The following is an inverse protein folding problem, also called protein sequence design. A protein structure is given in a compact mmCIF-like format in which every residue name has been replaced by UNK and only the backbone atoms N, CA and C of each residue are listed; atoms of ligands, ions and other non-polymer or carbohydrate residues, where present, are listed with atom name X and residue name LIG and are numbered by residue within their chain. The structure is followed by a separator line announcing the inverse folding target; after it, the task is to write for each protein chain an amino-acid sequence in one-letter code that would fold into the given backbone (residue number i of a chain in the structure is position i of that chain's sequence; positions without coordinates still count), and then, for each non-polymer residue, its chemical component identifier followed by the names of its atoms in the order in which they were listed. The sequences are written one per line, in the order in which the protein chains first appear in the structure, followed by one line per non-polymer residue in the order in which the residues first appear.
data_IF_195719435933
#
_entry.id   IF_195719435933
#
_cell.length_a   1.000
_cell.length_b   1.000
_cell.length_c   1.000
_cell.angle_alpha   90.00
_cell.angle_beta   90.00
_cell.angle_gamma   90.00
#
_symmetry.space_group_name_H-M   'P 1'
#
loop_
_entity.id
_entity.type
_entity.pdbx_description
1 polymer ?
#
# COMPACT_ATOMS: atom_id res chain seq x y z
N UNK A 1 -18.84 -13.77 -20.03
CA UNK A 1 -18.18 -13.72 -19.07
C UNK A 1 -17.08 -13.05 -19.39
N UNK A 2 -16.44 -11.47 -18.90
CA UNK A 2 -15.45 -10.69 -19.74
C UNK A 2 -14.52 -10.98 -19.22
N UNK A 3 -13.45 -11.24 -20.03
CA UNK A 3 -12.39 -11.57 -18.56
C UNK A 3 -11.68 -9.70 -17.94
N UNK A 4 -11.31 -10.34 -16.80
CA UNK A 4 -10.64 -9.36 -16.00
C UNK A 4 -9.43 -8.62 -16.90
N UNK A 5 -8.80 -8.53 -17.74
CA UNK A 5 -8.22 -7.81 -18.49
C UNK A 5 -8.50 -7.00 -19.23
N UNK A 6 -9.20 -6.76 -19.26
CA UNK A 6 -10.27 -5.79 -20.15
C UNK A 6 -11.09 -4.15 -19.22
N UNK A 7 -10.81 -5.05 -17.82
CA UNK A 7 -11.68 -4.36 -16.55
C UNK A 7 -10.50 -3.08 -16.36
N UNK A 8 -8.89 -2.69 -16.81
CA UNK A 8 -7.96 -2.49 -16.04
C UNK A 8 -8.54 -0.50 -15.73
N UNK A 9 -9.48 0.25 -17.02
CA UNK A 9 -9.74 1.40 -16.37
C UNK A 9 -10.42 1.55 -14.68
N UNK A 10 -10.84 0.36 -14.25
CA UNK A 10 -11.40 0.38 -12.73
C UNK A 10 -10.36 0.40 -11.83
N UNK A 11 -9.11 0.69 -12.01
CA UNK A 11 -7.97 0.58 -10.69
C UNK A 11 -7.85 2.50 -10.59
N UNK A 12 -8.26 2.82 -12.12
CA UNK A 12 -7.87 4.57 -11.77
C UNK A 12 -8.48 5.11 -9.98
N UNK A 13 -7.11 5.92 -9.33
CA UNK A 13 -7.42 6.38 -8.49
C UNK A 13 -7.65 5.41 -7.08
N UNK A 14 -7.10 4.15 -7.50
CA UNK A 14 -7.06 3.56 -6.08
C UNK A 14 -5.66 3.88 -5.41
N UNK A 15 -5.64 4.03 -3.90
CA UNK A 15 -4.25 4.03 -3.19
C UNK A 15 -4.08 3.06 -2.31
N UNK A 16 -2.97 2.82 -2.20
CA UNK A 16 -2.58 1.96 -0.89
C UNK A 16 -2.51 2.80 0.54
N UNK A 17 -2.87 2.68 1.36
CA UNK A 17 -2.91 3.14 2.72
C UNK A 17 -2.03 2.35 3.88
N UNK A 18 -2.48 3.16 4.87
CA UNK A 18 -1.20 2.55 6.24
C UNK A 18 -1.95 2.95 7.22
N UNK A 19 -2.24 2.03 8.21
CA UNK A 19 -2.74 2.50 9.52
C UNK A 19 -2.18 2.13 10.68
N UNK A 20 -2.18 2.14 12.09
CA UNK A 20 -1.84 1.32 13.13
C UNK A 20 -2.90 1.75 14.11
N UNK A 21 -4.27 2.02 13.67
CA UNK A 21 -5.23 1.77 14.62
C UNK A 21 -6.53 1.64 13.76
N UNK A 22 -6.84 0.81 13.03
CA UNK A 22 -8.04 1.08 12.10
C UNK A 22 -9.07 2.10 11.29
N UNK A 23 -8.39 3.05 12.44
CA UNK A 23 -9.19 4.11 12.51
C UNK A 23 -8.87 5.61 11.72
N UNK A 24 -7.61 5.73 11.91
CA UNK A 24 -7.00 6.67 11.14
C UNK A 24 -5.97 6.10 9.60
N UNK A 25 -5.76 6.43 8.12
CA UNK A 25 -5.53 5.86 7.25
C UNK A 25 -5.01 6.86 6.42
N UNK A 26 -3.75 6.94 6.36
CA UNK A 26 -2.23 7.58 5.32
C UNK A 26 -2.45 6.84 4.23
N UNK A 27 -2.41 7.73 3.02
CA UNK A 27 -2.07 7.51 1.83
C UNK A 27 -0.84 7.34 1.60
N UNK A 28 0.33 6.25 1.28
CA UNK A 28 1.70 5.90 1.24
C UNK A 28 1.85 5.77 -0.26
N UNK A 29 1.28 6.17 -1.36
CA UNK A 29 1.43 6.57 -2.59
C UNK A 29 0.68 7.35 -3.66
N UNK A 30 0.91 7.94 -4.76
CA UNK A 30 0.09 8.48 -5.57
C UNK A 30 -0.72 6.92 -5.99
N UNK A 31 -2.68 8.06 -6.35
CA UNK A 31 -2.85 6.96 -7.12
C UNK A 31 -2.20 6.18 -7.87
N UNK A 32 -2.96 4.58 -8.55
CA UNK A 32 -2.59 3.99 -9.48
C UNK A 32 -3.74 4.30 -11.05
N UNK A 33 -2.87 4.53 -11.94
CA UNK A 33 -3.13 4.46 -13.39
C UNK A 33 -3.63 3.52 -13.82
N UNK A 34 -4.72 4.15 -15.17
CA UNK A 34 -5.78 3.06 -15.71
C UNK A 34 -4.76 2.50 -16.77
N UNK A 35 -3.98 1.51 -16.66
CA UNK A 35 -3.06 0.79 -17.63
C UNK A 35 -3.16 -0.40 -17.47
N UNK A 36 -3.24 -1.38 -18.46
CA UNK A 36 -3.21 -3.16 -17.94
C UNK A 36 -2.00 -3.21 -18.32
N UNK A 37 -0.63 -2.77 -18.02
CA UNK A 37 0.53 -3.09 -17.49
C UNK A 37 0.86 -2.90 -16.70
N UNK A 38 1.96 -3.64 -16.07
CA UNK A 38 2.01 -4.10 -14.56
C UNK A 38 2.73 -1.95 -14.31
N UNK A 39 2.60 -1.54 -13.01
CA UNK A 39 2.81 -0.18 -12.71
C UNK A 39 3.75 -0.84 -11.31
N UNK A 40 4.73 0.24 -10.73
CA UNK A 40 5.11 0.48 -9.28
C UNK A 40 4.95 1.67 -8.87
N UNK A 41 4.64 1.56 -7.91
CA UNK A 41 4.29 2.64 -7.08
C UNK A 41 4.91 2.61 -5.88
N UNK A 42 6.65 3.42 -6.41
CA UNK A 42 7.50 3.80 -4.52
C UNK A 42 6.93 4.83 -3.50
N UNK A 43 6.65 4.02 -2.32
CA UNK A 43 6.10 4.61 -1.04
C UNK A 43 6.96 5.63 -0.37
N UNK A 44 6.55 6.94 -0.08
CA UNK A 44 7.41 7.99 0.48
C UNK A 44 7.51 7.64 2.17
N UNK A 45 8.62 7.50 2.44
CA UNK A 45 9.09 7.44 4.22
C UNK A 45 9.07 6.30 4.60
N UNK A 46 9.41 6.21 5.93
CA UNK A 46 10.16 4.67 6.56
C UNK A 46 8.96 4.20 7.09
N UNK A 47 7.95 5.24 7.77
CA UNK A 47 7.51 4.54 8.86
C UNK A 47 6.85 3.01 8.72
N UNK A 48 6.47 2.68 9.65
CA UNK A 48 6.00 1.46 9.83
C UNK A 48 4.49 1.42 10.09
N UNK A 49 3.61 0.60 9.24
CA UNK A 49 2.23 0.44 9.34
C UNK A 49 1.72 -1.07 9.76
N UNK A 50 1.12 -1.53 10.54
CA UNK A 50 0.75 -2.52 11.01
C UNK A 50 -0.56 -3.10 9.98
N UNK A 51 -1.20 -2.32 9.65
CA UNK A 51 -2.68 -2.76 8.89
C UNK A 51 -2.45 -1.96 7.35
N UNK A 52 -2.72 -2.48 5.99
CA UNK A 52 -2.55 -1.98 4.96
C UNK A 52 -3.61 -2.36 4.32
N UNK A 53 -4.51 -1.59 3.53
CA UNK A 53 -5.62 -1.46 2.62
C UNK A 53 -4.96 -0.89 1.06
N UNK A 54 -6.20 -1.44 0.64
CA UNK A 54 -6.65 -0.74 -1.04
C UNK A 54 -7.85 0.26 -0.69
N UNK A 55 -7.24 1.22 -1.38
CA UNK A 55 -8.97 2.06 -1.02
C UNK A 55 -8.90 2.93 -2.43
N UNK A 56 -10.14 2.99 -2.65
CA UNK A 56 -10.63 3.92 -3.78
C UNK A 56 -12.15 4.93 -3.26
N UNK A 57 -12.02 5.93 -3.28
CA UNK A 57 -13.31 6.62 -3.53
C UNK A 57 -14.41 6.94 -4.05
N UNK A 58 -14.00 6.14 -5.40
CA UNK A 58 -15.02 6.24 -6.30
C UNK A 58 -15.77 4.91 -6.24
N UNK A 59 -16.99 4.84 -7.07
CA UNK A 59 -17.76 3.70 -7.06
C UNK A 59 -16.77 2.09 -7.61
N UNK A 60 -15.96 1.42 -7.01
CA UNK A 60 -14.84 0.57 -7.59
C UNK A 60 -15.37 -0.92 -7.36
N UNK A 61 -15.33 -1.50 -7.66
CA UNK A 61 -15.63 -3.25 -7.42
C UNK A 61 -14.50 -3.99 -6.91
N UNK A 62 -13.29 -3.56 -6.83
CA UNK A 62 -12.13 -4.26 -6.35
C UNK A 62 -11.22 -5.10 -7.46
N UNK A 63 -11.57 -5.03 -8.65
CA UNK A 63 -11.24 -5.61 -9.73
C UNK A 63 -9.68 -5.68 -9.79
N UNK A 64 -8.87 -6.32 -9.37
CA UNK A 64 -7.45 -6.81 -9.16
C UNK A 64 -6.77 -7.58 -10.07
N UNK A 65 -5.96 -7.92 -10.16
CA UNK A 65 -5.70 -9.52 -10.37
C UNK A 65 -4.50 -9.81 -10.18
N UNK A 66 -3.53 -9.12 -9.41
CA UNK A 66 -2.59 -9.28 -8.47
C UNK A 66 -2.13 -7.90 -7.75
N UNK A 67 -1.57 -8.01 -6.46
CA UNK A 67 -0.99 -6.54 -5.77
C UNK A 67 0.69 -7.73 -5.01
N UNK A 68 1.51 -6.86 -4.84
CA UNK A 68 2.70 -6.98 -3.98
C UNK A 68 3.07 -5.78 -3.94
N UNK A 69 3.70 -6.43 -2.46
CA UNK A 69 4.65 -5.54 -1.49
C UNK A 69 5.91 -5.82 -1.26
N UNK A 70 6.77 -4.83 -1.73
CA UNK A 70 8.14 -4.82 -1.21
C UNK A 70 8.57 -3.87 -0.33
N UNK A 71 8.76 -4.63 1.10
CA UNK A 71 9.24 -4.23 2.07
C UNK A 71 10.66 -4.31 2.52
N UNK A 72 11.25 -3.59 2.83
CA UNK A 72 13.06 -3.52 3.82
C UNK A 72 12.32 -3.69 5.30
N UNK A 73 12.98 -4.32 5.48
CA UNK A 73 13.56 -4.45 6.96
C UNK A 73 14.47 -4.34 7.56
N UNK A 74 14.21 -2.62 8.65
CA UNK A 74 15.55 -2.11 8.90
C UNK A 74 15.67 -2.46 10.41
N UNK A 75 16.44 -3.42 10.74
CA UNK A 75 16.60 -3.57 12.86
C UNK A 75 16.82 -2.52 13.42
N UNK A 76 16.21 -1.45 14.37
CA UNK A 76 16.54 -0.47 14.73
C UNK A 76 17.06 -0.82 15.77
N UNK A 77 18.76 -1.26 15.93
CA UNK A 77 19.63 -1.53 17.30
C UNK A 77 19.53 -0.41 18.06
N UNK A 78 18.80 -0.42 18.98
CA UNK A 78 19.11 0.33 20.46
C UNK A 78 19.54 -0.01 21.37
N UNK A 79 21.27 0.61 21.30
CA UNK A 79 21.77 0.70 22.24
C UNK A 79 21.60 0.74 23.86
N UNK A 80 21.41 -0.50 24.21
CA UNK A 80 21.13 -0.71 26.30
C UNK A 80 22.16 -0.09 26.36
N UNK A 81 22.25 0.89 26.94
CA UNK A 81 23.36 1.34 27.88
C UNK A 81 22.87 0.92 29.62
N UNK A 82 22.59 -0.56 29.80
CA UNK A 82 22.40 -1.14 31.20
C UNK A 82 23.43 -1.09 32.25
N UNK A 83 23.44 0.39 32.50
CA UNK A 83 24.37 0.46 34.09
C UNK A 83 24.17 -0.36 35.46
N UNK A 84 25.10 -1.40 35.72
CA UNK A 84 24.78 -1.88 36.98
C UNK A 84 25.19 -0.67 37.79
N UNK A 85 24.44 0.04 38.81
CA UNK A 85 24.84 0.51 39.87
C UNK A 85 24.64 -0.77 41.18
#
# INVERSE_FOLDING_TARGET
MARQDSYFSRINGTVVQGSNDLTEWTALRSPAQSTADWQVLSVNGKEAYRYIRMYNAGTWFGNMRICGFTARCSHRSGVKTQGWD
#
